data_IF_054252487661
#
_entry.id   IF_054252487661
#
_cell.length_a   1.000
_cell.length_b   1.000
_cell.length_c   1.000
_cell.angle_alpha   90.00
_cell.angle_beta   90.00
_cell.angle_gamma   90.00
#
_symmetry.space_group_name_H-M   'P 1'
#
loop_
_entity.id
_entity.type
_entity.pdbx_description
1 polymer ?
#
# COMPACT_ATOMS: atom_id res chain seq x y z
N UNK A 1 15.18 23.02 7.35
CA UNK A 1 14.09 22.40 6.62
C UNK A 1 14.82 22.14 5.44
N UNK A 2 15.03 20.84 5.49
CA UNK A 2 15.60 19.93 3.97
C UNK A 2 14.58 20.45 2.81
N UNK A 3 15.53 21.53 1.75
CA UNK A 3 14.91 21.29 0.42
C UNK A 3 14.71 19.92 -0.26
N UNK A 4 13.00 20.22 -0.88
CA UNK A 4 12.60 19.11 -1.18
C UNK A 4 13.19 18.24 -2.80
N UNK A 5 13.83 17.36 -2.93
CA UNK A 5 14.23 17.08 -4.01
C UNK A 5 13.70 16.23 -4.40
N UNK A 6 13.62 16.54 -6.14
CA UNK A 6 12.96 15.54 -7.32
C UNK A 6 13.63 13.87 -7.12
N UNK A 7 14.84 13.53 -7.38
CA UNK A 7 15.59 12.70 -7.23
C UNK A 7 15.13 11.75 -5.87
N UNK A 8 15.31 12.38 -5.34
CA UNK A 8 14.68 11.91 -3.64
C UNK A 8 13.54 10.94 -3.32
N UNK A 9 12.67 11.80 -3.51
CA UNK A 9 11.21 11.41 -4.04
C UNK A 9 11.12 10.44 -5.19
N UNK A 10 11.81 10.32 -6.18
CA UNK A 10 11.74 9.30 -7.49
C UNK A 10 12.54 8.16 -6.84
N UNK A 11 13.91 8.33 -6.20
CA UNK A 11 14.17 7.18 -5.28
C UNK A 11 13.89 6.21 -4.41
N UNK A 12 12.82 7.64 -3.61
CA UNK A 12 11.80 6.36 -2.80
C UNK A 12 11.00 5.75 -3.26
N UNK A 13 10.40 6.57 -4.32
CA UNK A 13 9.08 5.97 -4.92
C UNK A 13 9.62 4.50 -5.93
N UNK A 14 10.84 4.37 -6.54
CA UNK A 14 11.07 3.02 -6.94
C UNK A 14 11.60 2.55 -5.66
N UNK A 15 12.07 2.82 -4.38
CA UNK A 15 12.50 1.76 -3.48
C UNK A 15 10.65 0.99 -2.78
N UNK A 16 9.83 2.09 -2.93
CA UNK A 16 8.29 1.45 -2.34
C UNK A 16 7.89 0.42 -3.67
N UNK A 17 8.14 0.60 -4.58
CA UNK A 17 7.94 -0.09 -5.87
C UNK A 17 8.74 -1.60 -5.97
N UNK A 18 9.79 -1.76 -5.69
CA UNK A 18 10.98 -2.82 -5.12
C UNK A 18 10.41 -3.74 -4.29
N UNK A 19 10.12 -3.01 -3.19
CA UNK A 19 9.16 -3.37 -1.84
C UNK A 19 8.07 -4.14 -1.99
N UNK A 20 6.94 -3.46 -2.56
CA UNK A 20 5.40 -3.69 -3.35
C UNK A 20 5.80 -4.97 -4.36
N UNK A 21 6.90 -5.55 -5.09
CA UNK A 21 6.91 -6.36 -5.81
C UNK A 21 7.55 -7.35 -4.97
N UNK A 22 8.05 -7.51 -3.73
CA UNK A 22 8.66 -8.59 -2.94
C UNK A 22 7.63 -9.06 -1.85
N UNK A 23 6.89 -8.05 -1.63
CA UNK A 23 5.65 -8.53 -0.85
C UNK A 23 4.50 -9.29 -1.43
N UNK A 24 4.49 -8.95 -2.93
CA UNK A 24 3.66 -9.19 -3.90
C UNK A 24 3.86 -10.82 -3.79
N UNK A 25 5.00 -11.05 -4.30
CA UNK A 25 5.84 -12.67 -4.28
C UNK A 25 5.20 -13.37 -3.24
N UNK A 26 5.69 -12.79 -1.90
CA UNK A 26 5.27 -14.06 -0.49
C UNK A 26 3.47 -14.04 -0.33
N UNK A 27 2.95 -12.96 -0.91
CA UNK A 27 1.58 -13.27 -1.28
C UNK A 27 1.19 -14.21 -2.10
N UNK A 28 1.43 -14.08 -3.18
CA UNK A 28 1.63 -15.38 -4.27
C UNK A 28 2.02 -16.56 -3.96
N UNK A 29 2.91 -16.66 -3.53
CA UNK A 29 3.63 -17.76 -2.79
C UNK A 29 2.62 -18.52 -1.77
N UNK A 30 2.17 -17.34 -0.71
CA UNK A 30 0.96 -18.31 0.14
C UNK A 30 -0.54 -18.86 -0.54
N UNK A 31 -0.68 -17.97 -1.86
CA UNK A 31 -2.37 -18.20 -2.25
C UNK A 31 -1.45 -19.73 -3.18
N UNK A 32 -0.37 -19.69 -3.39
CA UNK A 32 -0.51 -21.31 -3.82
C UNK A 32 0.08 -22.61 -3.13
N UNK A 33 0.75 -22.16 -1.71
CA UNK A 33 0.10 -23.19 -1.17
C UNK A 33 -1.07 -23.17 -0.31
N UNK A 34 -1.89 -22.63 -0.30
CA UNK A 34 -3.14 -22.87 0.15
C UNK A 34 -3.93 -23.32 -0.94
N UNK A 35 -3.61 -23.33 -1.97
CA UNK A 35 -4.55 -24.33 -3.41
C UNK A 35 -3.97 -25.96 -2.84
N UNK A 36 -2.90 -26.04 -2.42
CA UNK A 36 -2.78 -27.87 -2.49
C UNK A 36 -3.26 -28.17 -1.09
N UNK A 37 -3.84 -27.18 -0.18
CA UNK A 37 -4.57 -27.92 0.90
C UNK A 37 -6.05 -28.33 0.75
N UNK A 38 -6.92 -27.14 -0.46
CA UNK A 38 -8.06 -27.66 -0.92
C UNK A 38 -7.98 -28.71 -1.75
N UNK A 39 -6.96 -29.21 -2.41
CA UNK A 39 -7.17 -30.58 -3.22
C UNK A 39 -7.03 -31.54 -2.43
N UNK A 40 -6.90 -32.02 -1.06
CA UNK A 40 -7.51 -32.73 -0.04
C UNK A 40 -8.46 -33.39 0.87
N UNK A 41 -8.78 -31.82 0.80
CA UNK A 41 -10.72 -31.67 1.64
C UNK A 41 -11.70 -31.99 0.63
N UNK A 42 -11.64 -32.76 0.32
CA UNK A 42 -12.80 -33.63 -0.57
C UNK A 42 -14.06 -33.54 0.40
N UNK A 43 -15.19 -33.00 0.28
CA UNK A 43 -16.70 -33.14 0.86
C UNK A 43 -16.74 -32.79 2.51
N UNK A 44 -16.87 -31.52 2.68
CA UNK A 44 -17.51 -31.14 4.16
C UNK A 44 -17.72 -29.74 4.15
N UNK A 45 -18.77 -29.40 4.07
CA UNK A 45 -19.39 -28.00 5.08
C UNK A 45 -18.81 -26.68 3.98
N UNK A 46 -19.73 -26.22 2.79
CA UNK A 46 -19.49 -25.04 2.89
C UNK A 46 -20.35 -23.89 3.60
N UNK A 47 -19.37 -23.58 4.43
CA UNK A 47 -20.39 -22.93 5.36
C UNK A 47 -18.28 -21.82 6.25
N UNK A 48 -18.98 -20.19 5.97
CA UNK A 48 -18.12 -19.66 6.46
C UNK A 48 -16.88 -18.96 6.85
N UNK A 49 -15.98 -20.35 6.26
CA UNK A 49 -14.36 -20.48 6.35
C UNK A 49 -13.74 -19.84 5.50
N UNK A 50 -14.15 -19.27 3.88
CA UNK A 50 -13.03 -19.19 3.01
C UNK A 50 -12.39 -17.87 3.02
N UNK A 51 -12.40 -16.89 3.91
CA UNK A 51 -12.50 -15.67 4.04
C UNK A 51 -11.11 -15.39 3.78
N UNK A 52 -9.58 -16.10 4.18
CA UNK A 52 -8.48 -15.81 3.66
C UNK A 52 -7.89 -16.30 2.78
N UNK A 53 -8.16 -16.98 1.95
CA UNK A 53 -7.48 -16.78 0.45
C UNK A 53 -8.05 -15.36 -0.01
N UNK A 54 -9.51 -14.93 0.27
CA UNK A 54 -10.11 -13.99 -0.27
C UNK A 54 -9.47 -12.12 -0.24
N UNK A 55 -8.79 -12.56 1.51
CA UNK A 55 -8.32 -11.31 1.79
C UNK A 55 -6.98 -11.46 1.42
N UNK A 56 -6.39 -12.39 0.94
CA UNK A 56 -4.78 -12.67 0.19
C UNK A 56 -5.29 -12.07 -1.89
N UNK A 57 -6.15 -12.47 -1.87
CA UNK A 57 -6.09 -12.31 -2.84
C UNK A 57 -7.01 -10.78 -3.04
N UNK A 58 -7.45 -9.98 -2.39
CA UNK A 58 -7.48 -8.82 -1.79
C UNK A 58 -6.29 -7.94 -2.30
N UNK A 59 -5.68 -8.57 -1.24
CA UNK A 59 -4.36 -7.78 -0.73
C UNK A 59 -3.46 -7.66 -1.79
N UNK A 60 -3.02 -9.03 -3.05
CA UNK A 60 -2.42 -9.16 -4.03
C UNK A 60 -3.24 -7.85 -4.95
N UNK A 61 -4.26 -7.80 -5.10
CA UNK A 61 -4.93 -7.11 -5.90
C UNK A 61 -4.19 -5.33 -6.05
N UNK A 62 -4.33 -4.99 -4.44
CA UNK A 62 -3.95 -3.74 -3.85
C UNK A 62 -2.47 -3.57 -4.64
N UNK A 63 -1.58 -4.80 -4.13
CA UNK A 63 -0.41 -4.25 -4.18
C UNK A 63 -0.05 -4.09 -5.99
N UNK A 64 -0.37 -5.25 -6.46
CA UNK A 64 -0.26 -4.74 -8.05
C UNK A 64 -0.73 -3.18 -8.98
N UNK A 65 -1.64 -2.69 -7.93
CA UNK A 65 -2.61 -1.44 -8.42
C UNK A 65 -1.40 -0.29 -7.95
N UNK A 66 -0.70 -0.83 -6.41
CA UNK A 66 0.50 0.18 -6.11
C UNK A 66 1.10 0.12 -6.51
N UNK A 67 1.92 -1.14 -6.87
CA UNK A 67 3.37 -0.94 -7.49
C UNK A 67 3.20 -0.52 -9.46
N UNK A 68 1.83 -0.33 -10.16
CA UNK A 68 1.33 0.26 -11.02
C UNK A 68 2.10 1.19 -10.87
N UNK A 69 1.05 2.62 -9.99
CA UNK A 69 1.58 3.51 -9.58
C UNK A 69 2.52 3.99 -8.98
N UNK A 70 3.34 3.37 -8.04
CA UNK A 70 4.46 3.58 -7.81
C UNK A 70 5.83 4.01 -8.99
N UNK A 71 5.58 2.46 -10.11
CA UNK A 71 6.57 3.12 -11.71
C UNK A 71 6.16 4.08 -12.25
N UNK A 72 5.19 4.38 -12.35
CA UNK A 72 4.30 5.50 -13.18
C UNK A 72 4.87 6.95 -12.34
N UNK A 73 4.58 6.82 -10.93
CA UNK A 73 5.43 7.89 -10.45
C UNK A 73 6.69 8.19 -10.54
N UNK A 74 7.63 7.35 -10.05
CA UNK A 74 9.45 7.59 -10.44
C UNK A 74 9.11 8.09 -11.66
N UNK A 75 9.02 7.84 -12.69
CA UNK A 75 8.69 8.59 -14.27
C UNK A 75 8.70 10.08 -13.97
N UNK A 76 7.14 10.26 -13.25
CA UNK A 76 6.48 11.78 -13.79
C UNK A 76 6.93 12.33 -12.86
N UNK A 77 7.42 12.04 -11.25
CA UNK A 77 8.22 13.39 -10.32
C UNK A 77 9.94 13.07 -11.50
N UNK A 78 10.38 12.52 -11.84
CA UNK A 78 11.50 13.02 -12.75
C UNK A 78 11.68 14.25 -13.71
N UNK A 79 10.50 13.93 -14.53
CA UNK A 79 9.91 14.78 -15.74
C UNK A 79 9.21 16.06 -15.31
N UNK A 80 8.77 16.00 -13.92
CA UNK A 80 7.63 17.83 -13.89
C UNK A 80 8.43 18.46 -13.66
N UNK A 81 7.55 19.47 -14.57
CA UNK A 81 7.74 20.29 -14.78
C UNK A 81 8.03 21.46 -13.96
N UNK A 82 7.13 21.59 -12.81
CA UNK A 82 6.30 22.16 -11.50
C UNK A 82 6.02 21.58 -10.36
N UNK A 83 6.86 21.84 -9.43
CA UNK A 83 6.14 21.63 -7.95
C UNK A 83 5.72 22.52 -6.96
N UNK A 84 4.74 22.90 -6.86
CA UNK A 84 4.54 23.78 -5.93
C UNK A 84 4.73 23.59 -4.64
N UNK A 85 5.46 24.37 -3.35
CA UNK A 85 5.99 24.18 -2.59
C UNK A 85 4.80 23.22 -1.53
N UNK A 86 3.63 23.44 -1.56
CA UNK A 86 2.90 22.73 -0.73
C UNK A 86 2.54 21.53 -1.32
N UNK A 87 2.96 21.02 -2.52
CA UNK A 87 2.30 19.65 -2.90
C UNK A 87 3.75 19.33 -2.57
N UNK A 88 4.84 19.57 -2.77
CA UNK A 88 6.09 19.60 -2.31
C UNK A 88 6.28 18.72 -0.98
N UNK A 89 5.46 19.19 0.13
CA UNK A 89 5.47 18.57 1.78
C UNK A 89 4.37 17.66 1.60
N UNK A 90 3.38 18.01 0.66
CA UNK A 90 2.39 16.82 0.89
C UNK A 90 3.31 15.24 0.52
N UNK A 91 3.84 15.97 -0.90
CA UNK A 91 4.49 14.19 -1.44
C UNK A 91 5.48 13.88 -0.58
N UNK A 92 6.61 14.67 0.41
CA UNK A 92 7.59 14.49 0.50
C UNK A 92 7.02 13.47 2.28
N UNK A 93 5.86 13.99 2.62
CA UNK A 93 5.26 13.34 3.92
C UNK A 93 4.55 12.06 3.51
N UNK A 94 3.79 12.09 2.70
CA UNK A 94 3.32 10.88 2.16
C UNK A 94 4.15 9.71 1.80
N UNK A 95 5.53 10.09 1.14
CA UNK A 95 6.85 9.34 0.69
C UNK A 95 7.25 8.60 2.24
N UNK A 96 7.48 9.95 3.16
CA UNK A 96 8.11 9.11 3.69
C UNK A 96 7.58 8.56 5.25
N UNK A 97 5.98 8.54 5.53
CA UNK A 97 5.14 8.23 5.90
C UNK A 97 4.44 6.38 5.13
N UNK A 98 4.58 6.27 4.37
CA UNK A 98 4.45 5.13 3.18
C UNK A 98 5.44 4.21 3.38
N UNK A 99 6.97 4.45 3.13
CA UNK A 99 7.90 4.07 3.15
C UNK A 99 8.42 3.52 4.34
N UNK A 100 7.86 3.55 6.57
CA UNK A 100 7.80 3.42 7.20
C UNK A 100 6.64 2.55 7.49
N UNK A 101 5.81 2.55 6.57
CA UNK A 101 4.76 1.51 7.12
C UNK A 101 4.49 0.60 5.90
N UNK A 102 5.41 0.86 4.68
CA UNK A 102 5.46 -0.58 4.14
C UNK A 102 6.89 -1.56 4.80
N UNK A 103 7.77 -1.00 5.01
CA UNK A 103 8.96 -1.30 5.95
C UNK A 103 8.26 -2.30 7.07
N UNK A 104 7.33 -1.72 7.57
CA UNK A 104 6.23 -2.71 8.57
C UNK A 104 5.81 -3.91 7.79
N UNK A 105 5.12 -3.70 6.96
CA UNK A 105 4.64 -4.57 5.59
C UNK A 105 5.34 -5.88 5.41
N UNK A 106 7.01 -5.67 5.14
CA UNK A 106 7.91 -6.37 4.65
C UNK A 106 8.20 -7.20 5.54
N UNK A 107 8.67 -6.83 7.05
CA UNK A 107 9.10 -7.31 8.19
C UNK A 107 7.53 -8.20 8.57
N UNK A 108 6.22 -7.94 8.46
CA UNK A 108 5.58 -9.21 8.96
C UNK A 108 4.58 -9.44 8.13
N UNK A 109 4.68 -9.05 6.73
CA UNK A 109 3.36 -10.12 5.83
C UNK A 109 4.30 -11.61 6.07
N UNK A 110 5.46 -12.34 6.10
CA UNK A 110 5.66 -13.48 6.10
C UNK A 110 4.99 -14.49 7.13
N UNK A 111 4.85 -13.35 8.35
CA UNK A 111 4.27 -14.20 9.48
C UNK A 111 2.32 -13.98 9.43
N UNK A 112 1.85 -12.80 8.84
CA UNK A 112 0.58 -12.72 8.28
C UNK A 112 -0.11 -13.58 7.58
N UNK A 113 0.43 -14.17 6.21
CA UNK A 113 0.27 -14.85 5.54
C UNK A 113 0.00 -16.21 5.82
N UNK A 114 0.87 -16.92 6.89
CA UNK A 114 0.82 -18.28 7.06
C UNK A 114 0.28 -18.71 8.04
N UNK A 115 -1.25 -19.16 7.50
CA UNK A 115 -2.61 -20.14 8.25
C UNK A 115 -1.46 -21.70 8.83
N UNK A 116 -1.20 -21.47 10.11
CA UNK A 116 -1.07 -22.43 10.65
C UNK A 116 -2.27 -23.59 10.92
N UNK A 117 -2.20 -24.48 10.16
CA UNK A 117 -3.17 -25.79 11.03
C UNK A 117 -3.00 -25.70 12.50
N UNK A 118 -4.58 -25.71 12.95
CA UNK A 118 -4.67 -25.80 14.80
C UNK A 118 -4.36 -24.66 15.25
N UNK A 119 -3.76 -23.31 14.70
CA UNK A 119 -4.40 -21.46 15.54
C UNK A 119 -5.34 -21.79 15.95
N UNK A 120 -5.34 -21.55 16.93
CA UNK A 120 -6.69 -20.44 17.91
C UNK A 120 -6.95 -19.56 17.47
N UNK A 121 -8.46 -19.28 17.30
CA UNK A 121 -9.43 -18.82 16.98
C UNK A 121 -9.11 -17.56 17.20
N UNK A 122 -8.50 -17.14 17.69
CA UNK A 122 -7.82 -15.44 18.64
C UNK A 122 -6.45 -15.49 17.48
N UNK A 123 -6.01 -15.99 17.06
CA UNK A 123 -4.67 -16.10 16.54
C UNK A 123 -4.94 -16.16 15.33
N UNK A 124 -5.72 -16.34 14.40
CA UNK A 124 -6.46 -16.35 13.41
C UNK A 124 -7.26 -15.39 12.97
N UNK A 125 -8.15 -14.45 13.92
CA UNK A 125 -8.50 -13.30 13.79
C UNK A 125 -7.79 -12.17 13.71
N UNK A 126 -6.73 -11.95 14.73
CA UNK A 126 -5.61 -11.14 14.77
C UNK A 126 -4.88 -11.21 13.14
N UNK A 127 -4.63 -12.00 12.68
CA UNK A 127 -3.98 -11.96 11.39
C UNK A 127 -4.84 -11.62 10.34
N UNK A 128 -5.98 -11.73 10.59
CA UNK A 128 -7.16 -11.42 9.61
C UNK A 128 -6.92 -9.74 9.40
N UNK A 129 -7.46 -8.67 11.23
CA UNK A 129 -6.88 -7.39 10.95
C UNK A 129 -5.48 -7.39 10.93
N UNK A 130 -4.48 -7.85 10.76
CA UNK A 130 -3.26 -7.14 9.86
C UNK A 130 -3.57 -7.41 8.32
N UNK A 131 -4.33 -8.13 8.10
CA UNK A 131 -4.22 -8.37 6.49
C UNK A 131 -5.55 -7.12 5.80
N UNK A 132 -6.15 -7.01 6.46
CA UNK A 132 -7.08 -6.11 6.48
C UNK A 132 -6.74 -4.79 6.50
N UNK A 133 -5.58 -4.38 7.69
CA UNK A 133 -4.72 -2.68 8.24
C UNK A 133 -3.31 -3.37 6.09
N UNK A 134 -3.14 -4.07 6.11
CA UNK A 134 -2.12 -4.03 4.76
C UNK A 134 -3.43 -3.85 4.03
N UNK A 135 -4.15 -4.41 3.32
CA UNK A 135 -4.90 -4.05 2.26
C UNK A 135 -5.36 -2.67 2.59
N UNK A 136 -5.71 -2.32 3.82
CA UNK A 136 -6.09 -0.76 3.32
C UNK A 136 -4.98 0.48 3.37
N UNK A 137 -4.02 0.49 3.79
CA UNK A 137 -2.98 0.65 3.47
C UNK A 137 -2.65 0.67 1.99
N UNK A 138 -2.25 0.16 1.52
CA UNK A 138 -1.96 -0.43 -0.53
C UNK A 138 -3.26 0.45 -1.25
N UNK A 139 -4.62 0.09 -0.59
CA UNK A 139 -5.42 1.07 -1.03
C UNK A 139 -5.44 2.36 -1.27
N UNK A 140 -5.21 3.12 0.39
CA UNK A 140 -5.14 4.50 0.51
C UNK A 140 -4.13 5.23 -0.31
N UNK A 141 -2.90 4.22 -0.41
CA UNK A 141 -1.67 5.17 -1.28
C UNK A 141 -1.95 4.49 -2.93
N UNK A 142 -2.50 4.02 -2.91
CA UNK A 142 -3.08 4.10 -4.68
C UNK A 142 -3.70 4.95 -5.03
N UNK A 143 -4.20 5.50 -4.10
CA UNK A 143 -5.33 7.14 -4.55
C UNK A 143 -4.49 8.41 -4.17
N UNK A 144 -3.78 8.21 -3.07
CA UNK A 144 -2.21 8.75 -2.73
C UNK A 144 -1.52 8.60 -4.43
N UNK A 145 -0.70 8.07 -4.48
CA UNK A 145 0.12 8.19 -6.05
C UNK A 145 -0.88 8.79 -7.14
N UNK A 146 -2.29 7.94 -7.33
CA UNK A 146 -3.23 8.75 -8.38
C UNK A 146 -3.02 9.80 -8.39
N UNK A 147 -3.28 10.41 -7.32
CA UNK A 147 -3.27 12.35 -6.96
C UNK A 147 -2.30 13.02 -7.26
N UNK A 148 -1.05 12.26 -6.53
CA UNK A 148 0.21 13.00 -7.05
C UNK A 148 0.34 12.88 -8.36
N UNK A 149 0.24 11.90 -9.39
CA UNK A 149 0.62 12.06 -10.24
C UNK A 149 -0.22 12.81 -10.99
N UNK A 150 -1.44 12.94 -11.11
CA UNK A 150 -2.48 14.40 -11.71
C UNK A 150 -1.91 15.45 -11.10
N UNK A 151 -1.21 15.96 -9.84
CA UNK A 151 -1.22 16.82 -9.49
C UNK A 151 0.43 17.30 -10.43
N UNK A 152 1.12 16.64 -10.66
CA UNK A 152 2.45 16.36 -11.31
C UNK A 152 2.81 16.29 -12.78
N UNK A 153 1.73 15.73 -13.26
CA UNK A 153 1.20 16.64 -14.68
C UNK A 153 0.87 17.79 -14.83
N UNK A 154 0.17 18.51 -13.82
CA UNK A 154 -0.14 20.10 -13.99
C UNK A 154 0.94 21.19 -14.70
N UNK A 155 0.41 21.56 -15.71
CA UNK A 155 1.68 22.49 -16.15
C UNK A 155 1.97 23.20 -15.61
N UNK A 156 0.57 24.02 -14.76
CA UNK A 156 1.41 25.39 -13.43
C UNK A 156 0.98 24.64 -12.00
N UNK A 157 2.00 25.96 -11.50
CA UNK A 157 1.99 25.62 -9.68
C UNK A 157 0.12 26.17 -9.41
N UNK A 158 -0.55 27.33 -9.66
CA UNK A 158 -1.81 27.65 -9.99
C UNK A 158 -3.00 26.33 -10.13
N UNK A 159 -2.97 25.23 -10.79
CA UNK A 159 -3.70 24.32 -10.92
C UNK A 159 -3.04 23.33 -9.84
N UNK A 160 -2.19 23.54 -9.50
CA UNK A 160 -1.93 22.35 -8.28
C UNK A 160 -2.19 22.70 -7.11
N UNK A 161 -2.60 24.21 -6.49
CA UNK A 161 -2.62 24.84 -5.92
C UNK A 161 -4.32 25.05 -5.91
N UNK A 162 -4.89 25.40 -6.66
CA UNK A 162 -6.53 25.12 -6.81
C UNK A 162 -6.75 23.46 -6.50
N UNK A 163 -5.94 22.50 -6.98
CA UNK A 163 -6.61 21.25 -6.74
C UNK A 163 -6.27 20.19 -5.24
N UNK A 164 -5.24 21.29 -5.07
CA UNK A 164 -4.73 20.85 -3.05
C UNK A 164 -5.66 21.19 -2.48
N UNK A 165 -6.51 22.47 -2.66
CA UNK A 165 -7.79 23.30 -1.81
C UNK A 165 -8.76 22.61 -1.55
N UNK A 166 -9.09 21.37 -2.99
CA UNK A 166 -10.12 20.59 -3.00
C UNK A 166 -10.29 19.42 -1.48
N UNK A 167 -11.32 19.52 -1.09
CA UNK A 167 -11.58 18.48 -0.10
C UNK A 167 -11.81 17.16 -0.51
N UNK A 168 -12.06 16.64 -1.28
CA UNK A 168 -11.76 15.42 -1.91
C UNK A 168 -10.06 15.07 -1.50
N UNK A 169 -8.91 16.06 -1.79
CA UNK A 169 -7.96 16.20 -1.52
C UNK A 169 -7.14 15.70 -0.59
N UNK A 170 -7.57 16.55 0.09
CA UNK A 170 -7.40 16.79 2.04
C UNK A 170 -7.70 15.41 2.45
N UNK A 171 -9.23 14.51 2.00
CA UNK A 171 -9.70 13.19 2.34
C UNK A 171 -8.32 12.68 1.74
N UNK A 172 -8.54 12.53 0.79
CA UNK A 172 -7.24 11.22 -0.14
C UNK A 172 -5.65 11.29 0.93
N UNK A 173 -5.14 12.74 1.40
CA UNK A 173 -3.83 12.61 2.09
C UNK A 173 -3.95 12.19 3.49
N UNK A 174 -5.52 12.34 4.48
CA UNK A 174 -5.79 12.09 5.10
C UNK A 174 -6.32 10.42 5.28
N UNK A 175 -6.44 9.68 4.51
CA UNK A 175 -6.66 8.23 4.28
C UNK A 175 -5.74 7.62 4.40
N UNK A 176 -4.36 8.10 3.60
CA UNK A 176 -3.09 7.44 3.24
C UNK A 176 -2.62 7.33 4.87
N UNK A 177 -2.68 8.58 5.44
CA UNK A 177 -1.67 8.85 6.56
C UNK A 177 -2.45 8.00 7.78
N UNK A 178 -3.62 8.18 7.63
CA UNK A 178 -4.46 7.28 8.97
C UNK A 178 -3.98 5.72 8.61
N UNK A 179 -4.36 4.75 7.07
CA UNK A 179 -3.89 3.99 7.01
C UNK A 179 -2.76 3.35 7.24
N UNK A 180 -1.63 4.19 7.56
CA UNK A 180 -0.03 4.22 7.80
C UNK A 180 0.05 4.16 9.19
N UNK A 181 -0.75 5.10 9.77
CA UNK A 181 -0.71 4.71 11.51
C UNK A 181 -1.58 3.42 11.91
N UNK A 182 -2.53 2.90 10.96
CA UNK A 182 -2.63 1.83 11.73
C UNK A 182 -1.64 0.61 11.51
N UNK A 183 -0.74 0.79 10.57
CA UNK A 183 0.41 -0.17 10.07
C UNK A 183 1.37 -0.14 10.78
N UNK A 184 1.52 1.37 10.86
CA UNK A 184 2.72 1.20 11.85
C UNK A 184 2.66 1.77 13.67
N UNK A 185 1.01 1.13 13.97
CA UNK A 185 0.63 0.75 15.51
C UNK A 185 1.25 -0.82 15.56
N UNK A 186 1.31 -1.91 14.56
CA UNK A 186 1.48 -3.11 14.83
C UNK A 186 2.96 -3.28 14.68
N UNK A 187 4.16 -2.15 14.93
CA UNK A 187 5.20 -2.27 15.53
C UNK A 187 5.34 -1.66 16.81
N UNK A 188 4.99 -1.55 17.72
CA UNK A 188 4.89 -0.86 18.33
C UNK A 188 4.74 -1.85 19.92
#
# INVERSE_FOLDING_TARGET
MSDFSLSAAAATVRVLFEDAQSILAQVELALSNDTTLASTAGDGDNNNNNTHPQQLSTLRARLQLFSHHTKQATQIILDAPVIHPQFAQVLQSGLEECQSAVNVVTGGVGSAVKTGEGAAAGAVAAKRDVLDRYTALFGSYVRFFSLSIQLLIMETEKEQETMLADAGVTNIVNDARQAAERVLSLSR
#
